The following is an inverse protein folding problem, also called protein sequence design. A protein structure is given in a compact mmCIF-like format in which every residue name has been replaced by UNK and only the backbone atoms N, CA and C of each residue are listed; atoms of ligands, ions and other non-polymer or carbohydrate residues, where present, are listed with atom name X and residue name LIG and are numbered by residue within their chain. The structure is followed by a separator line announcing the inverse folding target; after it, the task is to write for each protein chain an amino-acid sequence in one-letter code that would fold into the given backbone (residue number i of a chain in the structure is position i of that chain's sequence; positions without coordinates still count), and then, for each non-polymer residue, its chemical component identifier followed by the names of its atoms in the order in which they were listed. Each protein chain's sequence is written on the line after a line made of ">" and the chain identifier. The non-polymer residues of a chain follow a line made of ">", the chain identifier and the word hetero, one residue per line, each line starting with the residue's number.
data_IF_791853411936
#
_entry.id   IF_791853411936
#
_cell.length_a   1.000
_cell.length_b   1.000
_cell.length_c   1.000
_cell.angle_alpha   90.00
_cell.angle_beta   90.00
_cell.angle_gamma   90.00
#
_symmetry.space_group_name_H-M   'P 1'
#
loop_
_entity.id
_entity.type
_entity.pdbx_description
1 polymer ?
#
# COMPACT_ATOMS: atom_id res chain seq x y z
N UNK A 1 -34.93 11.94 -9.71
CA UNK A 1 -34.24 11.04 -10.52
C UNK A 1 -33.11 10.85 -9.86
N UNK A 2 -32.46 9.80 -8.95
CA UNK A 2 -31.34 9.41 -8.22
C UNK A 2 -30.29 9.08 -8.87
N UNK A 3 -29.29 10.03 -9.86
CA UNK A 3 -28.68 9.33 -10.56
C UNK A 3 -27.63 8.07 -10.01
N UNK A 4 -27.76 6.51 -10.74
CA UNK A 4 -27.31 5.65 -9.79
C UNK A 4 -25.50 6.09 -10.33
N UNK A 5 -24.92 5.73 -9.10
CA UNK A 5 -23.18 5.95 -9.33
C UNK A 5 -23.01 5.58 -10.73
N UNK A 6 -22.30 6.16 -10.98
CA UNK A 6 -21.67 6.53 -12.66
C UNK A 6 -20.35 5.34 -12.02
N UNK A 7 -21.04 4.46 -12.70
CA UNK A 7 -20.13 2.71 -13.01
C UNK A 7 -18.79 3.02 -14.06
N UNK A 8 -17.75 3.46 -14.30
CA UNK A 8 -16.95 3.76 -14.92
C UNK A 8 -16.30 2.59 -16.20
N UNK A 9 -16.97 1.16 -16.19
CA UNK A 9 -16.96 0.53 -17.12
C UNK A 9 -17.87 -0.30 -16.93
N UNK A 10 -19.02 0.18 -17.90
CA UNK A 10 -20.06 -1.39 -18.23
C UNK A 10 -20.25 -1.45 -19.54
N UNK A 11 -20.15 -2.88 -20.17
CA UNK A 11 -20.40 -3.51 -21.38
C UNK A 11 -21.86 -4.07 -21.46
N UNK A 12 -22.71 -3.03 -21.59
CA UNK A 12 -24.38 -3.68 -21.49
C UNK A 12 -24.00 -4.92 -22.56
N UNK A 13 -25.04 -5.64 -21.57
CA UNK A 13 -25.88 -7.13 -22.75
C UNK A 13 -27.24 -6.41 -23.47
N UNK A 14 -26.57 -6.14 -24.90
CA UNK A 14 -27.84 -6.01 -26.07
C UNK A 14 -28.39 -4.64 -25.88
N UNK A 15 -28.95 -3.61 -27.13
CA UNK A 15 -29.97 -3.14 -27.54
C UNK A 15 -29.74 -2.40 -28.41
N UNK A 16 -29.16 -2.77 -29.67
CA UNK A 16 -29.14 -1.89 -30.93
C UNK A 16 -29.68 -2.84 -31.93
N UNK A 17 -30.57 -2.60 -32.89
CA UNK A 17 -30.91 -3.45 -33.84
C UNK A 17 -30.76 -4.21 -34.46
N UNK A 18 -29.11 -3.68 -35.05
CA UNK A 18 -27.94 -4.15 -35.56
C UNK A 18 -27.05 -5.44 -35.24
N UNK A 19 -27.41 -5.91 -34.04
CA UNK A 19 -25.99 -6.83 -34.04
C UNK A 19 -25.01 -5.95 -33.04
N UNK A 20 -24.98 -4.47 -32.81
CA UNK A 20 -23.93 -4.05 -32.13
C UNK A 20 -24.00 -3.65 -30.59
N UNK A 21 -23.12 -3.87 -30.04
CA UNK A 21 -23.11 -4.00 -28.36
C UNK A 21 -21.97 -2.01 -28.26
N UNK A 22 -23.37 -1.87 -27.50
CA UNK A 22 -22.63 -0.75 -26.78
C UNK A 22 -21.93 -0.81 -25.34
N UNK A 23 -21.30 0.24 -24.91
CA UNK A 23 -20.31 -0.26 -23.64
C UNK A 23 -20.36 1.49 -23.46
N UNK A 24 -20.72 1.27 -22.03
CA UNK A 24 -20.51 3.06 -21.26
C UNK A 24 -18.98 3.18 -20.52
N UNK A 25 -18.48 4.48 -20.81
CA UNK A 25 -16.79 4.22 -20.06
C UNK A 25 -17.65 6.19 -19.41
N UNK A 26 -17.34 6.16 -18.07
CA UNK A 26 -18.22 7.40 -17.89
C UNK A 26 -19.24 8.03 -18.46
N UNK A 27 -18.70 9.36 -19.34
CA UNK A 27 -19.84 9.81 -20.01
C UNK A 27 -19.65 9.89 -21.22
N UNK A 28 -19.01 8.48 -21.58
CA UNK A 28 -18.80 8.47 -23.38
C UNK A 28 -19.17 7.15 -23.82
N UNK A 29 -20.09 7.13 -24.28
CA UNK A 29 -20.56 5.69 -24.77
C UNK A 29 -20.00 5.11 -26.03
N UNK A 30 -19.08 3.78 -26.61
CA UNK A 30 -18.51 3.29 -27.15
C UNK A 30 -19.71 2.28 -28.22
N UNK A 31 -19.75 1.98 -29.15
CA UNK A 31 -20.04 1.07 -30.27
C UNK A 31 -19.04 -0.13 -30.79
N UNK A 32 -19.68 -1.08 -30.35
CA UNK A 32 -18.41 -2.37 -30.55
C UNK A 32 -19.11 -3.30 -31.14
N UNK A 33 -18.46 -3.89 -31.74
CA UNK A 33 -18.62 -5.64 -32.46
C UNK A 33 -18.13 -7.05 -32.10
N UNK A 34 -18.76 -8.11 -31.70
CA UNK A 34 -17.66 -9.55 -31.33
C UNK A 34 -16.32 -9.38 -32.41
N UNK A 35 -15.32 -9.69 -31.94
CA UNK A 35 -13.81 -9.82 -32.73
C UNK A 35 -14.03 -10.39 -34.14
N UNK A 36 -15.25 -11.39 -33.99
CA UNK A 36 -15.28 -12.59 -35.12
C UNK A 36 -16.32 -12.03 -35.89
N UNK A 37 -16.89 -11.04 -35.96
CA UNK A 37 -17.96 -10.20 -36.74
C UNK A 37 -17.39 -9.38 -37.64
N UNK A 38 -17.36 -9.50 -39.10
CA UNK A 38 -17.35 -8.78 -40.02
C UNK A 38 -18.17 -7.62 -40.14
N UNK A 39 -17.46 -6.00 -39.88
CA UNK A 39 -17.90 -4.46 -40.02
C UNK A 39 -18.32 -4.45 -41.30
N UNK A 40 -19.74 -4.08 -41.54
CA UNK A 40 -20.03 -3.35 -42.68
C UNK A 40 -19.61 -2.29 -42.99
N UNK A 41 -19.35 -1.23 -44.07
CA UNK A 41 -18.81 0.31 -43.96
C UNK A 41 -19.87 1.63 -43.75
N UNK A 42 -20.63 1.23 -42.91
CA UNK A 42 -21.59 2.29 -42.97
C UNK A 42 -21.77 2.71 -40.89
N UNK A 43 -20.90 1.97 -40.32
CA UNK A 43 -20.78 2.88 -38.51
C UNK A 43 -19.86 2.34 -38.10
N UNK A 44 -19.27 3.20 -37.40
CA UNK A 44 -17.88 3.95 -36.52
C UNK A 44 -18.17 2.64 -35.00
N UNK A 45 -17.66 1.84 -35.65
CA UNK A 45 -18.02 0.17 -34.81
C UNK A 45 -16.45 -0.44 -34.95
N UNK A 46 -15.64 -0.16 -33.71
CA UNK A 46 -14.57 -1.66 -33.86
C UNK A 46 -14.34 -3.20 -33.25
N UNK A 47 -13.90 -3.22 -33.50
CA UNK A 47 -13.89 -4.92 -33.72
C UNK A 47 -13.12 -4.86 -32.29
N UNK A 48 -13.79 -5.75 -31.01
CA UNK A 48 -13.80 -6.46 -29.57
C UNK A 48 -13.44 -5.16 -28.76
N UNK A 49 -13.06 -5.27 -27.82
CA UNK A 49 -12.40 -4.28 -26.89
C UNK A 49 -11.80 -5.59 -26.24
N UNK A 50 -10.60 -4.58 -25.77
CA UNK A 50 -9.22 -5.36 -24.76
C UNK A 50 -9.04 -4.25 -23.51
N UNK A 51 -8.97 -4.96 -22.56
CA UNK A 51 -8.81 -4.29 -20.99
C UNK A 51 -7.51 -4.11 -21.53
N UNK A 52 -6.36 -3.07 -21.28
CA UNK A 52 -4.96 -3.08 -20.66
C UNK A 52 -4.74 -2.51 -19.56
N UNK A 53 -4.32 -3.06 -18.84
CA UNK A 53 -4.03 -2.94 -17.26
C UNK A 53 -2.47 -2.62 -17.01
N UNK A 54 -1.87 -1.11 -16.84
CA UNK A 54 -0.52 -0.96 -16.89
C UNK A 54 0.05 -0.43 -15.75
N UNK A 55 1.27 -0.61 -15.37
CA UNK A 55 2.07 0.51 -14.55
C UNK A 55 2.64 1.47 -15.40
N UNK A 56 2.53 3.14 -14.46
CA UNK A 56 2.51 4.00 -15.34
C UNK A 56 2.20 4.42 -16.62
N UNK A 57 2.98 4.67 -17.65
CA UNK A 57 2.22 4.45 -18.88
C UNK A 57 2.97 3.47 -19.77
N UNK A 58 3.48 2.91 -19.37
CA UNK A 58 4.52 1.36 -19.77
C UNK A 58 3.71 0.67 -20.81
N UNK A 59 2.74 0.53 -21.43
CA UNK A 59 2.06 0.03 -22.24
C UNK A 59 2.03 0.75 -23.64
N UNK A 60 1.81 2.56 -23.16
CA UNK A 60 1.86 3.68 -24.07
C UNK A 60 3.34 3.89 -24.99
N UNK A 61 4.02 3.61 -24.17
CA UNK A 61 5.61 3.65 -24.38
C UNK A 61 6.07 2.67 -25.11
N UNK A 62 5.43 1.26 -24.89
CA UNK A 62 5.61 -0.08 -26.10
C UNK A 62 5.46 0.16 -26.85
N UNK A 63 3.84 0.99 -27.39
CA UNK A 63 3.11 0.71 -28.47
C UNK A 63 2.71 2.02 -28.44
N UNK A 64 3.26 2.83 -28.80
CA UNK A 64 2.78 4.77 -28.90
C UNK A 64 1.82 4.52 -30.08
N UNK A 65 2.03 3.96 -31.14
CA UNK A 65 0.87 3.76 -32.40
C UNK A 65 -0.63 3.34 -32.12
N UNK A 66 -0.78 2.70 -31.32
CA UNK A 66 -1.69 1.90 -30.55
C UNK A 66 -2.48 3.26 -29.83
N UNK A 67 -3.94 3.59 -30.35
CA UNK A 67 -4.59 4.93 -29.55
C UNK A 67 -6.05 4.35 -29.03
N UNK A 68 -5.97 4.82 -27.69
CA UNK A 68 -6.50 3.75 -26.26
C UNK A 68 -7.86 4.74 -27.03
N UNK A 69 -8.90 3.83 -27.19
CA UNK A 69 -10.52 4.25 -27.15
C UNK A 69 -11.09 5.13 -26.02
N UNK A 70 -10.70 4.24 -24.55
CA UNK A 70 -10.58 5.00 -23.16
C UNK A 70 -9.06 4.99 -23.10
N UNK A 71 -8.76 6.22 -21.96
CA UNK A 71 -7.12 6.33 -21.05
C UNK A 71 -7.74 6.66 -19.86
N UNK A 72 -8.00 5.78 -19.07
CA UNK A 72 -8.03 6.08 -17.93
C UNK A 72 -6.41 5.59 -16.79
N UNK A 73 -6.18 6.16 -17.74
CA UNK A 73 -4.00 5.77 -17.04
C UNK A 73 -4.01 4.00 -17.05
N UNK A 74 -3.98 3.83 -15.67
CA UNK A 74 -3.81 2.60 -15.31
C UNK A 74 -4.00 1.35 -16.13
N UNK A 75 -5.79 1.71 -16.53
CA UNK A 75 -6.44 1.15 -17.32
C UNK A 75 -6.82 2.03 -18.41
N UNK A 76 -6.59 1.26 -19.85
CA UNK A 76 -7.09 1.28 -20.95
C UNK A 76 -8.08 0.53 -21.66
N UNK A 77 -8.56 0.85 -22.50
CA UNK A 77 -9.26 0.27 -23.66
C UNK A 77 -8.84 0.33 -24.81
N UNK A 78 -8.43 -0.64 -25.58
CA UNK A 78 -8.37 -0.22 -26.85
C UNK A 78 -8.69 -1.18 -27.94
N UNK A 79 -9.43 -1.41 -29.10
CA UNK A 79 -9.57 -2.41 -30.14
C UNK A 79 -9.03 -3.57 -29.95
N UNK A 80 -9.71 -4.16 -30.75
CA UNK A 80 -9.16 -6.23 -30.92
C UNK A 80 -8.05 -5.77 -32.34
N UNK A 81 -8.30 -4.92 -32.76
CA UNK A 81 -7.59 -4.83 -34.21
C UNK A 81 -5.96 -4.80 -33.77
N UNK A 82 -6.17 -3.45 -33.40
CA UNK A 82 -4.52 -2.68 -32.40
C UNK A 82 -3.96 -4.01 -31.78
N UNK A 83 -4.33 -4.67 -31.20
CA UNK A 83 -3.81 -5.92 -30.46
C UNK A 83 -2.22 -6.43 -30.77
N UNK A 84 -1.55 -6.02 -29.91
CA UNK A 84 0.05 -6.29 -29.83
C UNK A 84 -0.14 -7.81 -30.09
N UNK A 85 1.34 -8.27 -30.86
CA UNK A 85 1.57 -9.43 -30.51
C UNK A 85 1.92 -10.07 -28.74
N UNK A 86 2.63 -9.41 -28.61
CA UNK A 86 2.61 -9.75 -26.64
C UNK A 86 1.29 -9.18 -26.06
N UNK A 87 0.97 -10.49 -24.85
CA UNK A 87 0.46 -10.47 -24.19
C UNK A 87 -0.02 -9.48 -23.02
N UNK A 88 1.74 -9.59 -22.66
CA UNK A 88 1.72 -9.13 -21.27
C UNK A 88 3.25 -9.12 -20.79
N UNK A 89 3.53 -8.53 -19.84
CA UNK A 89 4.65 -8.47 -19.34
C UNK A 89 4.54 -7.95 -17.32
N UNK A 90 5.41 -7.52 -16.94
CA UNK A 90 5.52 -7.26 -15.58
C UNK A 90 4.81 -5.80 -15.34
N UNK A 91 4.88 -5.01 -16.58
CA UNK A 91 4.49 -3.83 -16.42
C UNK A 91 3.31 -3.44 -17.03
N UNK A 92 2.55 -3.78 -17.67
CA UNK A 92 1.30 -4.29 -18.35
C UNK A 92 0.78 -5.60 -18.38
N UNK A 93 -0.48 -5.70 -18.97
CA UNK A 93 -1.51 -6.71 -19.38
C UNK A 93 -2.63 -6.68 -20.08
N UNK A 94 -2.71 -7.30 -21.11
CA UNK A 94 -3.76 -6.90 -22.10
C UNK A 94 -4.83 -8.50 -22.18
N UNK A 95 -6.15 -8.31 -21.26
CA UNK A 95 -7.20 -9.15 -21.90
C UNK A 95 -8.28 -8.55 -22.67
N UNK A 96 -8.90 -9.53 -23.15
CA UNK A 96 -10.47 -9.27 -23.31
C UNK A 96 -11.45 -8.59 -22.16
N UNK A 97 -11.80 -7.09 -22.69
CA UNK A 97 -12.96 -7.01 -22.13
C UNK A 97 -14.36 -7.36 -22.13
N UNK A 98 -14.63 -8.77 -21.27
CA UNK A 98 -16.19 -9.04 -21.31
C UNK A 98 -17.18 -7.91 -21.36
N UNK A 99 -18.50 -8.66 -21.63
CA UNK A 99 -19.92 -8.18 -21.12
C UNK A 99 -19.88 -8.02 -19.86
N UNK A 100 -20.31 -6.84 -19.48
CA UNK A 100 -20.65 -6.39 -17.79
C UNK A 100 -19.86 -6.44 -16.96
N UNK A 101 -18.16 -6.11 -17.15
CA UNK A 101 -17.20 -6.29 -16.34
C UNK A 101 -17.33 -4.65 -15.65
N UNK A 102 -17.47 -4.16 -14.69
CA UNK A 102 -16.80 -3.24 -13.99
C UNK A 102 -14.75 -3.63 -13.43
N UNK A 103 -14.09 -2.42 -14.30
CA UNK A 103 -12.91 -1.78 -14.54
C UNK A 103 -12.89 -1.42 -13.16
N UNK A 104 -13.45 -0.31 -13.27
CA UNK A 104 -13.46 1.09 -12.09
C UNK A 104 -14.52 1.27 -11.71
N UNK A 105 -14.65 1.68 -10.21
CA UNK A 105 -16.22 2.10 -9.59
C UNK A 105 -15.52 3.69 -9.25
N UNK A 106 -16.54 4.31 -8.95
CA UNK A 106 -16.09 5.64 -8.29
C UNK A 106 -17.43 5.53 -7.29
N UNK A 107 -17.59 4.64 -6.03
CA UNK A 107 -18.44 4.43 -5.41
C UNK A 107 -18.52 6.16 -4.31
N UNK A 108 -20.09 6.34 -3.86
CA UNK A 108 -20.08 7.64 -3.31
C UNK A 108 -20.32 6.65 -1.46
N UNK A 109 -19.03 6.84 -0.96
CA UNK A 109 -19.14 5.88 0.38
C UNK A 109 -19.91 7.35 1.31
N UNK A 110 -20.63 6.10 2.38
CA UNK A 110 -21.40 6.78 3.42
C UNK A 110 -20.38 7.21 4.39
N UNK A 111 -19.81 8.37 4.77
CA UNK A 111 -19.20 9.00 6.12
C UNK A 111 -20.24 7.83 7.22
N UNK A 112 -19.31 7.18 8.04
CA UNK A 112 -19.58 6.48 9.31
C UNK A 112 -19.17 7.72 10.22
N UNK A 113 -20.49 7.47 12.00
CA UNK A 113 -19.97 8.39 13.18
C UNK A 113 -18.70 8.56 13.03
N UNK A 114 -18.02 9.57 13.80
CA UNK A 114 -16.65 9.78 14.04
C UNK A 114 -16.29 9.26 15.00
N UNK A 115 -15.52 7.68 15.26
CA UNK A 115 -15.31 7.61 16.46
C UNK A 115 -13.96 8.27 16.68
N UNK A 116 -13.83 8.58 18.37
CA UNK A 116 -13.40 9.48 18.96
C UNK A 116 -11.89 8.99 18.99
N UNK A 117 -11.35 7.82 19.34
CA UNK A 117 -10.29 6.74 19.14
C UNK A 117 -9.45 7.07 18.38
N UNK A 118 -10.27 6.48 17.08
CA UNK A 118 -9.84 6.89 15.70
C UNK A 118 -9.64 8.21 15.25
N UNK A 119 -10.06 8.98 15.22
CA UNK A 119 -9.93 10.67 15.47
C UNK A 119 -9.21 10.97 15.48
N UNK A 120 -8.27 10.85 17.45
CA UNK A 120 -7.62 11.03 17.89
C UNK A 120 -6.35 10.22 17.11
N UNK A 121 -6.23 8.99 16.93
CA UNK A 121 -5.09 8.39 16.32
C UNK A 121 -5.01 8.57 14.83
N UNK A 122 -5.58 9.00 14.31
CA UNK A 122 -5.75 9.85 12.79
C UNK A 122 -4.90 11.14 13.03
N UNK A 123 -5.42 11.99 14.07
CA UNK A 123 -4.72 13.52 14.06
C UNK A 123 -3.47 13.26 14.82
N UNK A 124 -2.49 12.20 15.41
CA UNK A 124 -1.21 11.72 15.75
C UNK A 124 -0.06 11.62 14.37
N UNK A 125 -0.93 11.55 13.33
CA UNK A 125 -0.08 11.16 11.99
C UNK A 125 0.92 12.83 12.25
N UNK A 126 2.18 12.12 11.93
CA UNK A 126 3.34 13.41 11.73
C UNK A 126 4.13 13.67 10.84
N UNK A 127 3.66 14.29 9.94
CA UNK A 127 4.04 14.62 8.73
C UNK A 127 5.27 14.78 8.45
N UNK A 128 6.22 15.28 9.80
CA UNK A 128 7.70 15.71 9.93
C UNK A 128 7.84 14.14 9.85
N UNK A 129 7.81 13.12 10.65
CA UNK A 129 8.39 12.22 11.03
C UNK A 129 8.38 11.02 9.46
N UNK A 130 6.98 11.06 8.80
CA UNK A 130 7.13 10.36 7.12
C UNK A 130 7.72 11.08 6.78
N UNK A 131 8.11 12.87 6.27
CA UNK A 131 8.50 13.54 5.48
C UNK A 131 9.91 13.03 6.02
N UNK A 132 10.73 13.22 7.09
CA UNK A 132 12.13 12.46 7.30
C UNK A 132 12.45 11.08 6.92
N UNK A 133 11.53 10.53 6.89
CA UNK A 133 11.85 8.94 6.37
C UNK A 133 12.01 9.05 4.85
N UNK A 134 10.68 9.37 4.38
CA UNK A 134 10.61 9.48 3.08
C UNK A 134 11.83 10.53 2.31
N UNK A 135 12.37 11.27 2.59
CA UNK A 135 13.35 12.32 2.30
C UNK A 135 14.56 11.59 2.31
N UNK A 136 15.11 10.48 3.55
CA UNK A 136 16.13 10.02 3.50
C UNK A 136 16.40 8.90 2.77
N UNK A 137 14.94 7.80 2.82
CA UNK A 137 14.74 6.75 1.54
C UNK A 137 15.08 7.37 0.30
N UNK A 138 14.61 8.22 -0.51
CA UNK A 138 14.85 9.38 -1.41
C UNK A 138 16.58 9.70 -1.62
N UNK A 139 16.84 9.86 -0.72
CA UNK A 139 18.51 10.39 -0.86
C UNK A 139 19.51 9.40 -1.31
N UNK A 140 19.26 8.32 -1.08
CA UNK A 140 20.06 7.22 -1.77
C UNK A 140 20.24 7.03 -3.07
N UNK A 141 20.77 6.65 -3.79
CA UNK A 141 21.69 6.52 -5.07
C UNK A 141 20.47 6.19 -5.87
N UNK A 142 20.09 4.80 -5.39
CA UNK A 142 19.25 3.47 -5.89
C UNK A 142 19.04 2.61 -4.37
N UNK A 143 17.64 2.32 -4.89
CA UNK A 143 17.40 1.27 -4.16
C UNK A 143 17.06 -0.20 -4.48
N UNK A 144 17.43 -0.35 -5.33
CA UNK A 144 17.80 -1.55 -6.39
C UNK A 144 18.21 -3.14 -5.35
N UNK A 145 17.05 -3.64 -5.77
CA UNK A 145 17.30 -5.37 -4.78
C UNK A 145 17.87 -5.56 -4.41
N UNK A 146 19.09 -5.78 -5.51
CA UNK A 146 20.63 -6.61 -5.47
C UNK A 146 21.60 -5.42 -5.15
N UNK A 147 21.32 -4.35 -4.75
CA UNK A 147 22.06 -3.16 -4.31
C UNK A 147 22.48 -2.77 -3.00
N UNK A 148 23.90 -2.64 -2.85
CA UNK A 148 24.19 -2.40 -1.18
C UNK A 148 23.09 -1.18 -0.79
N UNK A 149 22.71 -0.05 -1.51
CA UNK A 149 21.84 0.88 -1.08
C UNK A 149 20.22 0.14 -0.57
N UNK A 150 20.26 -0.81 -1.45
CA UNK A 150 18.86 -1.19 -0.78
C UNK A 150 19.43 -2.22 0.93
N UNK A 151 20.52 -2.49 0.91
CA UNK A 151 20.95 -3.24 2.60
C UNK A 151 20.82 -2.03 3.74
N UNK A 152 21.65 -0.48 2.91
CA UNK A 152 21.16 0.57 3.83
C UNK A 152 19.78 0.70 4.11
N UNK A 153 18.97 0.38 3.58
CA UNK A 153 17.50 0.87 3.44
C UNK A 153 17.21 0.23 4.12
N UNK A 154 16.95 -0.97 4.17
CA UNK A 154 16.73 -2.37 5.32
C UNK A 154 17.31 -2.13 6.56
N UNK A 155 18.81 -1.59 6.66
CA UNK A 155 18.95 -1.12 7.99
C UNK A 155 18.45 -0.15 8.52
N UNK A 156 18.19 1.17 8.31
CA UNK A 156 17.16 2.18 8.93
C UNK A 156 15.91 1.37 9.38
N UNK A 157 15.16 0.82 8.35
CA UNK A 157 13.88 0.48 8.48
C UNK A 157 13.64 -0.20 9.43
N UNK A 158 14.74 -1.31 9.31
CA UNK A 158 14.68 -2.12 11.01
C UNK A 158 15.46 -1.50 11.94
N UNK A 159 15.82 -0.53 12.08
CA UNK A 159 16.08 0.53 13.23
C UNK A 159 15.27 0.84 13.94
N UNK A 160 14.52 1.37 12.86
CA UNK A 160 13.43 1.84 13.32
C UNK A 160 11.96 1.35 13.90
N UNK A 161 12.11 0.47 13.54
CA UNK A 161 10.89 -1.05 13.73
C UNK A 161 11.11 -1.50 15.06
N UNK A 162 12.63 -2.03 15.09
CA UNK A 162 12.95 -2.33 17.06
C UNK A 162 12.77 -1.02 17.94
N UNK A 163 12.96 0.38 17.46
CA UNK A 163 13.05 1.45 18.30
C UNK A 163 11.32 1.72 18.60
N UNK A 164 10.44 0.84 17.99
CA UNK A 164 9.45 1.20 18.19
C UNK A 164 8.64 -0.24 18.73
N UNK A 165 9.14 -1.06 19.01
CA UNK A 165 9.51 -2.27 19.83
C UNK A 165 8.71 -3.33 18.62
N UNK A 166 8.91 -3.30 17.70
CA UNK A 166 8.75 -4.40 17.01
C UNK A 166 9.59 -5.60 16.29
N UNK A 167 9.59 -6.77 16.85
CA UNK A 167 10.27 -8.04 16.74
C UNK A 167 10.44 -7.96 15.41
N UNK A 168 11.82 -7.98 14.97
CA UNK A 168 12.11 -7.74 13.54
C UNK A 168 12.72 -8.76 12.65
N UNK A 169 12.34 -9.41 11.65
CA UNK A 169 13.42 -10.46 11.22
C UNK A 169 13.51 -10.17 9.39
N UNK A 170 14.87 -10.51 8.80
CA UNK A 170 15.09 -10.41 7.60
C UNK A 170 15.26 -11.48 6.69
N UNK A 171 14.47 -11.79 6.05
CA UNK A 171 14.50 -12.90 5.08
C UNK A 171 14.96 -13.18 4.04
N UNK A 172 15.74 -13.85 3.76
CA UNK A 172 16.62 -13.88 2.63
C UNK A 172 15.27 -13.74 1.30
N UNK A 173 15.95 -13.44 0.23
CA UNK A 173 15.11 -14.24 -0.98
C UNK A 173 15.62 -13.77 -2.09
N UNK A 174 15.44 -14.42 -3.25
CA UNK A 174 16.68 -14.65 -4.59
C UNK A 174 16.01 -14.18 -5.16
N UNK A 175 16.55 -13.11 -6.43
CA UNK A 175 16.34 -12.50 -7.16
C UNK A 175 16.95 -12.45 -7.95
N UNK A 176 16.47 -13.28 -9.41
CA UNK A 176 17.44 -13.71 -10.36
C UNK A 176 18.59 -14.31 -9.88
N UNK A 177 19.69 -14.31 -10.37
CA UNK A 177 20.98 -14.98 -9.75
C UNK A 177 21.01 -14.60 -8.45
N UNK A 178 20.83 -13.16 -8.47
CA UNK A 178 21.45 -12.93 -6.74
C UNK A 178 20.88 -12.80 -5.51
N UNK A 179 20.96 -12.33 -4.36
CA UNK A 179 20.10 -12.73 -3.10
C UNK A 179 19.38 -10.95 -2.77
N UNK A 180 18.46 -10.98 -2.21
CA UNK A 180 18.07 -9.25 -1.69
C UNK A 180 17.16 -10.11 -0.05
N UNK A 181 16.68 -9.40 0.48
CA UNK A 181 16.18 -9.63 1.89
C UNK A 181 14.48 -8.95 1.36
N UNK A 182 13.66 -9.44 2.16
CA UNK A 182 12.19 -8.99 3.16
C UNK A 182 12.68 -8.39 4.85
N UNK A 183 12.39 -6.90 4.72
CA UNK A 183 11.69 -6.86 6.03
C UNK A 183 10.83 -7.16 6.64
N UNK A 184 11.06 -7.67 8.05
CA UNK A 184 9.18 -7.71 8.61
C UNK A 184 9.44 -7.51 10.11
N UNK A 185 8.63 -6.80 10.18
CA UNK A 185 8.71 -6.26 12.09
C UNK A 185 6.99 -6.81 12.53
N UNK A 186 7.09 -7.53 13.27
CA UNK A 186 6.18 -8.32 14.06
C UNK A 186 5.72 -7.56 15.05
N UNK A 187 4.39 -7.49 15.66
CA UNK A 187 3.89 -6.71 16.88
C UNK A 187 2.65 -7.18 17.59
N UNK A 188 2.92 -8.10 18.92
CA UNK A 188 1.70 -9.01 19.44
C UNK A 188 0.38 -8.05 19.84
N UNK A 189 -0.71 -8.70 19.71
CA UNK A 189 -1.59 -8.16 20.09
C UNK A 189 -1.95 -8.80 21.67
N UNK A 190 -3.51 -8.31 21.35
CA UNK A 190 -3.46 -8.63 23.34
C UNK A 190 -4.21 -10.25 23.52
N UNK A 191 -4.49 -11.01 22.73
CA UNK A 191 -4.57 -12.39 21.89
C UNK A 191 -6.29 -12.72 21.64
N UNK A 192 -6.11 -11.66 20.45
CA UNK A 192 -7.81 -11.91 19.08
C UNK A 192 -7.25 -13.09 18.14
N UNK A 193 -5.90 -13.76 18.28
CA UNK A 193 -5.68 -14.87 17.04
C UNK A 193 -5.43 -14.45 15.81
N UNK A 194 -5.73 -13.25 15.42
CA UNK A 194 -6.11 -12.42 13.92
C UNK A 194 -4.52 -11.68 13.41
N UNK A 195 -4.47 -12.00 12.77
CA UNK A 195 -3.09 -10.96 11.83
C UNK A 195 -3.73 -9.70 10.83
N UNK A 196 -2.85 -8.64 11.10
CA UNK A 196 -3.28 -7.44 10.01
C UNK A 196 -1.50 -7.37 9.29
N UNK A 197 -1.68 -7.03 8.09
CA UNK A 197 -0.32 -6.78 7.52
C UNK A 197 -0.76 -5.36 6.77
N UNK A 198 0.74 -4.83 7.21
CA UNK A 198 0.80 -3.42 6.17
C UNK A 198 2.21 -3.50 5.93
N UNK A 199 1.88 -3.46 4.18
CA UNK A 199 3.25 -3.55 3.50
C UNK A 199 3.48 -2.75 2.45
N UNK A 200 4.67 -2.87 1.93
CA UNK A 200 5.29 -1.82 0.76
C UNK A 200 6.54 -2.87 0.15
N UNK A 201 6.64 -2.02 -0.97
CA UNK A 201 8.43 -2.64 -1.47
C UNK A 201 9.25 -1.30 -1.02
N UNK A 202 10.36 -1.66 -0.74
CA UNK A 202 11.56 -0.84 -0.48
C UNK A 202 12.36 -0.42 -1.51
N UNK A 203 12.30 -1.11 -2.64
CA UNK A 203 13.01 -1.01 -3.76
C UNK A 203 12.41 -0.34 -5.06
N UNK A 204 13.51 0.18 -5.32
CA UNK A 204 13.74 1.32 -6.42
C UNK A 204 14.57 0.48 -8.09
N UNK A 205 13.84 1.23 -8.92
CA UNK A 205 14.66 1.12 -10.56
C UNK A 205 14.89 2.34 -11.11
N UNK A 206 15.98 2.20 -12.37
CA UNK A 206 16.15 2.70 -12.92
C UNK A 206 15.82 1.60 -14.49
N UNK A 207 14.77 1.89 -15.28
CA UNK A 207 14.76 1.21 -16.63
C UNK A 207 15.80 1.41 -17.75
N UNK A 208 15.82 2.51 -17.66
CA UNK A 208 16.81 3.26 -18.95
C UNK A 208 18.36 3.33 -18.36
N UNK A 209 18.62 3.72 -17.72
CA UNK A 209 20.11 3.51 -16.85
C UNK A 209 20.51 2.03 -16.34
N UNK A 210 19.59 1.32 -16.10
CA UNK A 210 19.44 0.17 -15.53
C UNK A 210 20.45 -0.04 -13.59
N UNK A 211 20.30 -0.93 -13.18
CA UNK A 211 20.89 -1.13 -11.89
C UNK A 211 21.56 -0.39 -10.81
N UNK A 212 22.57 0.21 -11.84
CA UNK A 212 23.54 1.22 -11.05
C UNK A 212 22.78 2.62 -11.34
N UNK A 213 22.04 2.98 -12.14
CA UNK A 213 21.66 4.68 -12.26
C UNK A 213 20.85 5.25 -10.73
N UNK A 214 20.81 6.22 -10.94
CA UNK A 214 20.10 6.75 -10.17
C UNK A 214 18.23 6.32 -10.28
N UNK A 215 18.08 6.25 -9.29
CA UNK A 215 16.60 6.03 -8.73
C UNK A 215 16.31 6.00 -7.40
N UNK A 216 16.20 7.32 -7.31
CA UNK A 216 15.39 7.91 -6.18
C UNK A 216 14.15 7.48 -5.27
N UNK A 217 13.49 6.86 -6.47
CA UNK A 217 12.08 5.87 -5.88
C UNK A 217 11.43 6.91 -5.17
N UNK A 218 11.37 8.03 -4.93
CA UNK A 218 10.55 9.04 -4.02
C UNK A 218 9.33 8.78 -3.90
N UNK A 219 8.29 8.19 -5.25
CA UNK A 219 6.79 8.19 -4.70
C UNK A 219 6.95 5.99 -5.60
N UNK A 220 7.84 6.22 -5.83
CA UNK A 220 7.42 5.08 -6.20
C UNK A 220 8.82 4.30 -5.68
N UNK A 221 9.22 3.19 -4.75
CA UNK A 221 7.93 3.12 -3.78
C UNK A 221 8.55 3.82 -2.04
N UNK A 222 9.25 5.12 -2.44
CA UNK A 222 9.49 5.49 -0.81
C UNK A 222 8.47 5.69 -0.18
N UNK A 223 7.27 6.16 -0.57
CA UNK A 223 6.24 7.05 -0.43
C UNK A 223 5.29 5.52 0.29
N UNK A 224 5.36 4.79 -0.53
CA UNK A 224 4.61 3.77 0.89
C UNK A 224 5.37 3.13 1.40
N UNK A 225 6.89 2.92 1.69
CA UNK A 225 7.73 2.52 2.69
C UNK A 225 7.65 3.20 3.82
N UNK A 226 8.18 4.70 3.71
CA UNK A 226 7.99 5.76 4.67
C UNK A 226 6.52 5.58 5.03
N UNK A 227 5.63 5.28 4.46
CA UNK A 227 4.17 5.19 5.05
C UNK A 227 3.83 4.20 6.02
N UNK A 228 4.34 2.78 5.73
CA UNK A 228 4.48 1.70 6.66
C UNK A 228 5.28 2.04 7.95
N UNK A 229 6.42 2.99 7.46
CA UNK A 229 7.08 3.17 8.95
C UNK A 229 6.37 4.30 10.05
N UNK A 230 5.74 4.50 9.23
CA UNK A 230 4.63 5.83 9.83
C UNK A 230 3.57 5.40 10.86
N UNK A 231 2.78 4.41 9.95
CA UNK A 231 1.61 3.66 10.15
C UNK A 231 2.22 2.88 11.41
N UNK A 232 3.16 2.25 11.19
CA UNK A 232 3.84 1.42 12.18
C UNK A 232 4.22 1.81 13.50
N UNK A 233 4.69 3.10 13.53
CA UNK A 233 4.43 4.52 14.42
C UNK A 233 3.43 4.20 15.23
N UNK A 234 2.52 5.04 14.73
CA UNK A 234 1.21 5.28 15.14
C UNK A 234 0.62 3.84 16.03
N UNK A 235 0.61 2.87 14.98
CA UNK A 235 0.18 1.71 15.71
C UNK A 235 0.83 1.34 16.94
N UNK A 236 2.37 1.31 17.39
CA UNK A 236 2.92 1.18 18.36
C UNK A 236 2.35 1.83 19.60
N UNK A 237 2.22 2.87 19.32
CA UNK A 237 1.49 3.84 20.54
C UNK A 237 0.37 3.38 21.21
N UNK A 238 -0.44 2.22 20.69
CA UNK A 238 -1.70 1.98 21.63
C UNK A 238 -1.63 -0.28 21.23
N UNK A 239 -3.05 -0.56 22.24
CA UNK A 239 -2.73 -2.36 21.95
C UNK A 239 -3.30 -2.73 21.34
N UNK A 240 -3.67 -3.38 20.19
CA UNK A 240 -4.48 -3.94 19.42
C UNK A 240 -4.68 -5.31 19.82
N UNK A 241 -6.25 -5.81 19.39
CA UNK A 241 -6.71 -7.33 19.86
C UNK A 241 -5.93 -8.27 18.61
N UNK A 242 -5.56 -7.27 17.50
CA UNK A 242 -5.11 -8.49 16.74
C UNK A 242 -3.44 -8.23 16.51
N UNK A 243 -2.77 -9.15 16.06
CA UNK A 243 -1.24 -9.10 15.55
C UNK A 243 -0.79 -8.09 14.71
N UNK A 244 -0.19 -7.16 14.69
CA UNK A 244 0.34 -6.73 13.87
C UNK A 244 1.43 -6.73 12.76
N UNK A 245 1.56 -6.76 11.90
CA UNK A 245 2.74 -6.96 11.05
C UNK A 245 3.48 -5.87 9.82
N UNK A 246 4.32 -5.80 9.69
CA UNK A 246 4.88 -4.91 8.73
C UNK A 246 5.98 -5.29 8.01
N UNK A 247 5.70 -5.33 6.68
CA UNK A 247 6.68 -5.96 5.54
C UNK A 247 6.85 -4.74 4.91
N UNK A 248 8.32 -4.68 4.95
CA UNK A 248 8.92 -4.04 3.73
C UNK A 248 9.42 -4.96 2.63
N UNK A 249 8.84 -5.55 1.29
CA UNK A 249 9.34 -6.14 0.53
C UNK A 249 10.82 -5.47 -0.48
N UNK A 250 11.50 -6.69 -0.67
CA UNK A 250 12.46 -6.32 -1.63
C UNK A 250 12.36 -7.20 -2.91
N UNK A 251 12.18 -7.01 -4.27
CA UNK A 251 12.49 -7.09 -5.46
C UNK A 251 11.11 -7.59 -5.91
N UNK A 252 10.53 -6.69 -5.79
CA UNK A 252 8.66 -6.29 -6.36
C UNK A 252 9.28 -5.85 -7.87
N UNK A 253 10.37 -5.00 -7.98
CA UNK A 253 10.29 -4.22 -9.39
C UNK A 253 11.23 -5.23 -10.70
N UNK A 254 11.31 -5.74 -10.07
CA UNK A 254 12.28 -7.60 -10.52
C UNK A 254 10.69 -8.48 -10.64
N UNK A 255 9.85 -8.37 -10.23
CA UNK A 255 8.15 -9.31 -10.37
C UNK A 255 8.11 -10.25 -9.75
N UNK A 256 8.01 -9.14 -7.99
CA UNK A 256 7.54 -9.46 -7.21
C UNK A 256 7.80 -10.73 -6.67
N UNK A 257 9.37 -10.28 -6.56
CA UNK A 257 10.32 -11.70 -5.88
C UNK A 257 9.76 -11.89 -4.54
N UNK A 258 10.06 -11.07 -3.86
CA UNK A 258 10.02 -10.87 -2.47
C UNK A 258 8.57 -11.04 -1.92
N UNK A 259 7.12 -10.41 -2.16
CA UNK A 259 6.20 -11.12 -1.92
C UNK A 259 5.69 -12.60 -1.86
N UNK A 260 5.99 -12.99 -3.32
CA UNK A 260 6.16 -14.27 -3.82
C UNK A 260 6.76 -15.22 -3.24
N UNK A 261 7.99 -14.95 -2.60
CA UNK A 261 8.37 -15.92 -1.70
C UNK A 261 7.81 -16.09 -0.64
N UNK A 262 7.30 -14.81 -0.07
CA UNK A 262 7.13 -15.01 1.60
C UNK A 262 5.31 -15.85 1.60
N UNK A 263 4.90 -15.32 0.24
CA UNK A 263 3.25 -16.08 0.32
C UNK A 263 3.69 -17.47 0.17
N UNK A 264 4.70 -17.75 -0.35
CA UNK A 264 4.79 -19.55 -0.87
C UNK A 264 5.12 -19.78 0.57
N UNK A 265 6.23 -19.36 1.43
CA UNK A 265 6.61 -19.58 2.83
C UNK A 265 5.91 -20.07 3.72
N UNK A 266 4.73 -18.65 3.42
CA UNK A 266 3.46 -19.01 4.70
C UNK A 266 2.77 -20.36 5.29
N UNK A 267 2.94 -20.77 6.29
CA UNK A 267 2.60 -21.65 6.78
C UNK A 267 0.71 -21.78 6.56
N UNK A 268 0.61 -22.86 6.48
CA UNK A 268 -1.00 -22.65 6.73
C UNK A 268 -2.30 -22.28 7.89
N UNK A 269 -1.69 -22.54 9.18
CA UNK A 269 -2.44 -22.26 10.30
C UNK A 269 -1.60 -20.56 10.48
N UNK A 270 -0.49 -19.60 9.81
CA UNK A 270 -0.26 -18.65 9.95
C UNK A 270 -1.17 -17.73 9.03
N UNK A 271 -1.65 -18.48 7.79
CA UNK A 271 -1.98 -17.54 6.34
C UNK A 271 -3.08 -17.79 6.95
N UNK A 272 -4.54 -18.56 7.59
CA UNK A 272 -5.37 -18.68 7.93
C UNK A 272 -6.31 -17.75 8.75
N UNK A 273 -5.22 -17.45 10.12
CA UNK A 273 -5.06 -15.86 10.72
C UNK A 273 -5.12 -14.69 9.96
N UNK A 274 -4.19 -14.63 8.61
CA UNK A 274 -4.68 -13.10 8.26
C UNK A 274 -5.67 -13.00 7.91
N UNK A 275 -6.12 -11.46 8.46
CA UNK A 275 -7.51 -11.32 8.15
C UNK A 275 -7.53 -10.06 7.07
N UNK A 276 -6.55 -9.29 7.35
CA UNK A 276 -6.43 -8.40 6.14
C UNK A 276 -4.50 -7.70 5.62
N UNK A 277 -4.66 -7.73 4.45
CA UNK A 277 -3.19 -7.15 3.88
C UNK A 277 -3.81 -5.51 3.18
N UNK A 278 -3.05 -4.78 3.43
CA UNK A 278 -2.54 -3.58 3.23
C UNK A 278 -1.59 -3.05 2.90
N UNK A 279 -1.51 -3.43 1.19
CA UNK A 279 -0.63 -2.49 0.27
C UNK A 279 -0.18 -1.16 0.06
N UNK A 280 0.89 -0.35 0.52
CA UNK A 280 0.70 0.84 -0.24
C UNK A 280 1.71 0.49 -0.85
N UNK A 281 1.55 1.69 -2.35
CA UNK A 281 2.69 1.51 -3.46
C UNK A 281 2.27 2.94 -4.27
N UNK A 282 3.06 3.86 -4.26
CA UNK A 282 3.09 5.59 -4.78
C UNK A 282 1.38 5.86 -4.30
N UNK A 283 1.98 6.28 -2.88
CA UNK A 283 0.91 7.46 -2.45
C UNK A 283 1.01 8.83 -2.39
N UNK A 284 1.79 9.37 -3.20
CA UNK A 284 2.06 10.84 -3.19
C UNK A 284 2.33 11.45 -3.94
N UNK A 285 1.66 10.99 -5.84
CA UNK A 285 2.10 11.80 -6.86
C UNK A 285 0.64 12.54 -6.97
N UNK A 286 0.35 13.60 -6.88
CA UNK A 286 -1.01 13.64 -7.39
C UNK A 286 -1.22 13.34 -9.25
N UNK A 287 -1.93 12.56 -9.46
CA UNK A 287 -2.19 12.26 -10.79
C UNK A 287 -3.67 12.41 -10.89
N UNK A 288 -4.74 13.06 -10.03
CA UNK A 288 -5.82 13.52 -10.77
C UNK A 288 -6.39 15.06 -10.60
N UNK A 289 -7.73 15.85 -10.67
CA UNK A 289 -8.00 16.99 -10.51
C UNK A 289 -8.41 17.27 -8.96
N UNK A 290 -8.71 16.04 -8.76
CA UNK A 290 -9.56 16.05 -6.89
C UNK A 290 -8.30 15.13 -6.28
N UNK A 291 -7.91 15.23 -5.00
CA UNK A 291 -7.00 13.93 -4.72
C UNK A 291 -7.68 13.40 -4.44
N UNK A 292 -7.65 11.53 -4.76
CA UNK A 292 -8.13 10.53 -4.86
C UNK A 292 -7.00 9.54 -4.79
N UNK A 293 -7.61 8.35 -4.45
CA UNK A 293 -7.16 7.14 -4.18
C UNK A 293 -7.83 6.35 -4.68
N UNK A 294 -7.13 5.41 -5.02
CA UNK A 294 -7.44 4.04 -5.89
C UNK A 294 -7.35 2.87 -5.33
N UNK A 295 -8.50 2.06 -4.98
CA UNK A 295 -8.52 1.41 -3.42
C UNK A 295 -8.83 -0.46 -4.70
N UNK A 296 -7.52 -1.01 -5.08
CA UNK A 296 -7.51 -1.84 -6.04
C UNK A 296 -7.38 -3.45 -5.01
N UNK A 297 -8.25 -4.41 -5.44
CA UNK A 297 -8.04 -5.79 -4.75
C UNK A 297 -8.60 -7.41 -5.68
N UNK A 298 -9.54 -7.74 -5.49
CA UNK A 298 -10.41 -8.81 -5.81
C UNK A 298 -11.79 -9.34 -5.24
N UNK A 299 -12.23 -9.84 -5.28
CA UNK A 299 -13.94 -10.21 -4.62
C UNK A 299 -13.68 -10.72 -3.29
N UNK A 300 -12.20 -11.40 -2.93
CA UNK A 300 -11.48 -11.78 -1.66
C UNK A 300 -11.59 -10.51 -0.65
N UNK A 301 -11.42 -9.52 -1.23
CA UNK A 301 -10.76 -7.77 -0.70
C UNK A 301 -12.25 -7.16 -0.52
N UNK A 302 -13.18 -7.62 -0.98
CA UNK A 302 -14.57 -6.60 -0.58
C UNK A 302 -14.80 -5.85 0.34
N UNK A 303 -14.99 -6.80 1.43
CA UNK A 303 -14.99 -6.33 2.81
C UNK A 303 -14.16 -5.09 3.39
N UNK A 304 -12.39 -5.10 2.86
CA UNK A 304 -11.32 -4.09 3.24
C UNK A 304 -11.26 -2.53 2.59
N UNK A 305 -11.88 -3.08 1.22
CA UNK A 305 -12.30 -2.07 0.14
C UNK A 305 -13.17 -0.94 0.84
N UNK A 306 -14.47 -1.48 1.30
CA UNK A 306 -15.92 -0.97 2.31
C UNK A 306 -15.28 -0.61 2.91
N UNK A 307 -14.79 -1.03 4.01
CA UNK A 307 -14.14 -0.37 5.16
C UNK A 307 -13.46 1.23 4.65
N UNK A 308 -11.82 0.65 4.29
CA UNK A 308 -11.23 1.95 3.86
C UNK A 308 -11.62 2.85 2.86
N UNK A 309 -12.55 2.92 1.80
CA UNK A 309 -13.80 3.54 1.12
C UNK A 309 -14.61 4.41 2.33
N UNK A 310 -15.74 3.73 3.78
CA UNK A 310 -15.78 4.17 4.50
C UNK A 310 -14.90 5.33 5.53
N UNK A 311 -13.67 4.75 6.13
CA UNK A 311 -12.82 5.70 6.54
C UNK A 311 -12.32 6.97 5.48
N UNK A 312 -11.87 6.76 4.19
CA UNK A 312 -12.35 8.01 3.15
C UNK A 312 -12.95 8.87 3.47
N UNK A 313 -14.39 8.80 3.14
CA UNK A 313 -15.69 9.46 3.71
C UNK A 313 -15.31 9.99 5.03
N UNK A 314 -15.08 9.31 5.84
CA UNK A 314 -15.40 9.94 7.87
C UNK A 314 -14.19 10.63 7.77
N UNK A 315 -13.21 10.52 7.80
CA UNK A 315 -11.96 11.24 8.16
C UNK A 315 -10.91 11.89 6.96
N UNK A 316 -11.24 12.21 5.61
CA UNK A 316 -10.87 12.39 4.71
C UNK A 316 -11.26 13.43 3.68
N UNK A 317 -10.60 13.94 2.70
CA UNK A 317 -11.14 15.11 1.87
C UNK A 317 -11.51 13.89 0.37
N UNK A 318 -10.89 13.06 0.57
CA UNK A 318 -10.30 12.06 -0.45
C UNK A 318 -11.57 11.53 -1.48
N UNK A 319 -11.35 11.62 -3.19
CA UNK A 319 -12.55 10.54 -3.43
C UNK A 319 -11.84 9.42 -3.46
N UNK A 320 -12.41 8.20 -3.41
CA UNK A 320 -12.36 6.92 -4.02
C UNK A 320 -12.85 6.57 -5.50
N UNK A 321 -12.24 5.69 -5.71
CA UNK A 321 -11.96 4.85 -7.09
C UNK A 321 -11.45 3.43 -6.52
N UNK A 322 -12.58 2.29 -6.78
CA UNK A 322 -12.17 0.95 -6.43
C UNK A 322 -12.36 0.04 -7.61
N UNK A 323 -11.14 -0.76 -7.84
CA UNK A 323 -11.01 -1.84 -9.02
C UNK A 323 -10.78 -2.70 -8.19
N UNK A 324 -11.63 -4.07 -9.11
CA UNK A 324 -11.15 -5.52 -8.46
C UNK A 324 -10.40 -6.72 -9.51
N UNK A 325 -9.28 -5.15 -10.11
CA UNK A 325 -8.68 -5.76 -11.31
C UNK A 325 -7.26 -5.27 -10.67
N UNK A 326 -7.05 -6.70 -9.90
CA UNK A 326 -5.89 -6.54 -9.17
C UNK A 326 -4.49 -7.01 -10.12
N UNK A 327 -3.16 -6.33 -9.85
CA UNK A 327 -1.97 -6.05 -10.87
C UNK A 327 -0.76 -5.79 -10.12
N UNK A 328 0.26 -5.83 -10.60
CA UNK A 328 1.72 -5.71 -10.40
C UNK A 328 2.07 -5.10 -9.41
N UNK A 329 1.67 -5.53 -8.15
CA UNK A 329 2.19 -4.90 -6.91
C UNK A 329 2.20 -5.90 -5.59
N UNK A 330 2.57 -6.03 -4.99
CA UNK A 330 2.75 -6.74 -3.79
C UNK A 330 1.66 -7.69 -2.59
N UNK A 331 0.26 -6.73 -2.70
CA UNK A 331 -1.17 -7.31 -2.97
C UNK A 331 -1.23 -8.61 -3.82
N UNK A 332 -1.07 -9.04 -5.09
CA UNK A 332 -1.42 -9.78 -6.00
C UNK A 332 -1.25 -11.15 -5.55
N UNK A 333 0.17 -11.85 -4.99
CA UNK A 333 0.16 -12.97 -4.34
C UNK A 333 -0.86 -13.43 -3.22
N UNK A 334 -0.78 -12.36 -2.49
CA UNK A 334 -2.02 -12.73 -1.60
C UNK A 334 -2.56 -12.67 -1.90
N UNK A 335 -3.65 -11.88 -2.74
CA UNK A 335 -5.09 -12.63 -3.20
C UNK A 335 -4.82 -13.45 -4.32
N UNK A 336 -4.09 -14.03 -5.02
CA UNK A 336 -4.08 -15.34 -5.87
C UNK A 336 -3.87 -16.26 -4.46
N UNK A 337 -3.53 -16.38 -3.44
CA UNK A 337 -3.49 -17.02 -2.37
C UNK A 337 -4.97 -16.87 -1.40
N UNK A 338 -5.95 -16.46 -1.96
CA UNK A 338 -7.09 -15.97 -1.37
C UNK A 338 -7.06 -15.62 0.12
N UNK A 339 -5.79 -14.61 0.01
CA UNK A 339 -5.90 -13.69 1.26
C UNK A 339 -6.33 -12.58 0.98
N UNK A 340 -7.19 -11.51 2.01
CA UNK A 340 -7.78 -10.39 1.89
C UNK A 340 -6.79 -9.30 1.53
N UNK A 341 -6.11 -8.94 0.47
CA UNK A 341 -5.26 -7.82 0.35
C UNK A 341 -6.17 -6.27 -0.46
N UNK A 342 -5.49 -5.16 -0.07
CA UNK A 342 -5.70 -4.29 -0.64
C UNK A 342 -4.82 -3.61 -1.21
N UNK A 343 -4.59 -2.59 -2.23
CA UNK A 343 -3.80 -2.11 -2.93
C UNK A 343 -4.22 -0.52 -2.28
N UNK A 344 -3.86 0.42 -1.70
CA UNK A 344 -3.89 1.62 -1.61
C UNK A 344 -2.99 2.50 -2.40
N UNK A 345 -3.52 2.82 -3.23
CA UNK A 345 -2.49 3.68 -4.57
C UNK A 345 -3.55 5.20 -4.77
N UNK A 346 -2.36 6.37 -5.68
CA UNK A 346 -2.87 7.03 -6.02
C UNK A 346 -3.77 6.94 -7.09
N UNK A 347 -4.82 7.69 -6.97
CA UNK A 347 -6.02 7.74 -8.38
C UNK A 347 -5.82 7.42 -9.57
N UNK A 348 -6.63 8.18 -10.85
CA UNK A 348 -6.30 7.49 -11.77
C UNK A 348 -5.23 8.36 -12.55
N UNK A 349 -4.23 7.35 -12.90
CA UNK A 349 -3.14 7.63 -12.98
C UNK A 349 -2.98 7.95 -14.42
N UNK A 350 -3.03 9.56 -14.91
CA UNK A 350 -2.51 10.32 -16.04
C UNK A 350 -0.84 10.03 -16.16
N UNK A 351 -0.21 9.23 -15.32
CA UNK A 351 0.59 8.85 -15.21
C UNK A 351 1.72 9.65 -14.20
N UNK A 352 1.99 9.54 -13.07
CA UNK A 352 3.94 9.75 -12.79
C UNK A 352 4.48 9.42 -13.84
N UNK A 353 5.10 10.22 -14.98
CA UNK A 353 5.66 9.78 -15.73
C UNK A 353 7.26 9.87 -14.87
N UNK A 354 7.46 9.69 -13.92
CA UNK A 354 8.69 10.42 -13.31
C UNK A 354 9.16 8.35 -12.82
N UNK A 355 8.49 7.81 -12.32
CA UNK A 355 8.58 6.06 -11.95
C UNK A 355 9.28 5.69 -12.81
N UNK A 356 10.27 4.88 -12.32
CA UNK A 356 11.53 4.17 -12.59
C UNK A 356 12.48 4.33 -13.21
N UNK A 357 12.76 6.25 -12.92
CA UNK A 357 14.11 6.93 -13.41
C UNK A 357 14.32 7.88 -12.08
N UNK A 358 15.72 8.48 -12.61
CA UNK A 358 16.12 9.56 -12.12
C UNK A 358 15.02 10.62 -11.83
N UNK A 359 13.98 10.84 -12.58
CA UNK A 359 12.88 11.85 -12.11
C UNK A 359 12.30 11.53 -11.26
N UNK A 360 12.07 10.56 -10.47
CA UNK A 360 11.17 9.97 -9.48
C UNK A 360 11.89 10.75 -8.34
N UNK A 361 11.76 11.98 -7.63
CA UNK A 361 12.85 13.06 -6.91
C UNK A 361 11.32 13.66 -6.17
N UNK A 362 11.62 13.92 -4.76
CA UNK A 362 10.27 14.88 -3.84
C UNK A 362 9.77 16.27 -4.43
N UNK A 363 10.35 16.36 -5.36
CA UNK A 363 9.98 17.61 -5.72
C UNK A 363 8.68 17.51 -6.47
N UNK A 364 8.00 15.95 -7.21
CA UNK A 364 6.83 15.86 -7.81
C UNK A 364 5.58 15.18 -6.86
N UNK A 365 6.43 15.26 -5.43
CA UNK A 365 5.40 14.85 -4.57
C UNK A 365 4.09 15.80 -3.98
N UNK A 366 3.23 15.46 -3.68
CA UNK A 366 2.00 16.05 -3.34
C UNK A 366 2.09 15.18 -1.83
N UNK A 367 2.78 16.15 -0.90
CA UNK A 367 2.49 15.30 1.13
C UNK A 367 1.26 15.96 1.10
N UNK A 368 0.22 16.48 0.88
CA UNK A 368 -1.02 16.58 1.53
C UNK A 368 -1.53 15.13 0.84
N UNK A 369 -1.62 14.94 -0.37
CA UNK A 369 -2.77 13.90 -0.95
C UNK A 369 -1.41 12.44 -0.19
N UNK A 370 -0.90 12.48 0.25
CA UNK A 370 -0.35 11.03 0.98
C UNK A 370 -0.65 11.46 2.79
N UNK A 371 -0.66 12.77 3.94
CA UNK A 371 -1.28 12.55 4.37
C UNK A 371 -3.09 12.13 4.42
N UNK A 372 -3.32 12.83 3.29
CA UNK A 372 -5.10 12.23 3.01
C UNK A 372 -4.83 10.37 3.09
N UNK A 373 -4.21 10.01 2.05
CA UNK A 373 -4.15 8.33 2.04
C UNK A 373 -3.50 7.82 3.27
N UNK A 374 -2.82 8.14 4.49
CA UNK A 374 -1.83 7.05 5.33
C UNK A 374 -3.33 7.76 6.12
N UNK A 375 -4.11 9.10 6.67
CA UNK A 375 -5.22 9.27 7.20
C UNK A 375 -6.24 8.36 7.37
N UNK A 376 -6.69 8.07 6.19
CA UNK A 376 -7.60 6.71 5.77
C UNK A 376 -7.68 5.26 6.11
N UNK A 377 -5.62 5.06 5.59
CA UNK A 377 -5.11 4.00 5.87
C UNK A 377 -5.13 3.61 7.41
N UNK A 378 -4.55 4.44 8.42
CA UNK A 378 -5.15 4.05 9.82
C UNK A 378 -6.11 4.68 10.42
N UNK A 379 -7.11 5.16 9.93
CA UNK A 379 -8.29 4.85 10.31
C UNK A 379 -8.85 2.94 10.06
N UNK A 380 -8.78 3.16 8.63
CA UNK A 380 -10.09 1.64 8.68
C UNK A 380 -8.52 0.65 9.01
N UNK A 381 -7.31 0.73 9.17
CA UNK A 381 -6.10 -0.16 10.62
C UNK A 381 -6.76 -0.19 11.72
N UNK A 382 -7.24 0.73 12.02
CA UNK A 382 -7.69 0.51 13.61
C UNK A 382 -9.00 -0.15 13.53
N UNK A 383 -10.22 -0.28 12.84
CA UNK A 383 -10.90 -1.14 12.83
C UNK A 383 -10.53 -2.74 12.38
N UNK A 384 -9.81 -3.19 11.73
CA UNK A 384 -9.02 -4.33 11.26
C UNK A 384 -8.54 -4.88 12.40
N UNK A 385 -7.69 -4.44 13.67
CA UNK A 385 -7.23 -4.19 14.42
C UNK A 385 -7.68 -4.45 15.37
N UNK A 386 -9.07 -3.82 15.56
CA UNK A 386 -9.85 -3.70 17.25
C UNK A 386 -8.95 -3.33 17.88
N UNK A 387 -9.15 -1.63 18.43
CA UNK A 387 -8.75 -1.31 19.88
C UNK A 387 -9.26 -2.13 21.06
N UNK A 388 -8.35 -2.26 22.07
CA UNK A 388 -8.10 -2.95 22.97
C UNK A 388 -8.89 -2.36 24.15
N UNK A 389 -10.06 -2.58 24.26
CA UNK A 389 -11.35 -2.43 25.36
C UNK A 389 -10.78 -2.40 26.21
N UNK A 390 -9.65 -3.35 27.13
CA UNK A 390 -9.54 -3.34 28.38
C UNK A 390 -7.99 -2.86 27.23
N UNK A 391 -7.49 -1.61 28.43
CA UNK A 391 -6.47 -1.17 28.88
C UNK A 391 -5.96 -2.39 29.79
N UNK A 392 -5.58 -3.64 29.42
CA UNK A 392 -4.88 -3.94 30.19
C UNK A 392 -4.10 -2.59 30.61
N UNK A 393 -4.15 -2.08 32.01
CA UNK A 393 -3.73 -1.34 32.23
C UNK A 393 -1.96 -1.58 31.98
N UNK A 394 -1.44 -0.67 31.10
CA UNK A 394 0.18 -0.38 31.61
C UNK A 394 0.23 -1.08 32.94
N UNK A 395 0.84 -2.24 32.55
CA UNK A 395 2.11 -2.35 33.97
C UNK A 395 2.66 -0.77 34.36
N UNK A 396 2.70 0.16 34.95
CA UNK A 396 3.20 0.96 34.67
C UNK A 396 4.70 0.80 34.14
N UNK A 397 5.19 1.51 33.44
CA UNK A 397 6.53 1.57 32.92
C UNK A 397 7.44 1.60 34.84
N UNK A 398 8.03 1.04 35.30
CA UNK A 398 8.58 0.96 36.42
C UNK A 398 7.17 0.65 37.91
N UNK A 399 7.49 -0.37 38.22
CA UNK A 399 7.00 -0.78 39.26
C UNK A 399 7.85 -0.10 40.28
N UNK A 400 7.19 1.37 40.89
CA UNK A 400 7.72 1.74 42.30
C UNK A 400 8.14 1.27 43.03
N UNK A 401 9.06 0.82 43.70
CA UNK A 401 9.68 -0.29 45.01
C UNK A 401 10.64 0.87 45.92
N UNK A 402 9.63 0.49 47.29
CA UNK A 402 10.44 1.11 48.59
C UNK A 402 11.09 -0.02 49.58
N UNK A 403 12.70 0.55 49.82
CA UNK A 403 13.42 0.10 50.65
C UNK A 403 12.95 0.39 52.31
N UNK A 404 12.12 1.33 51.95
CA UNK A 404 11.55 1.85 53.66
C UNK A 404 11.13 3.05 53.50
N UNK A 405 10.49 3.69 54.67
CA UNK A 405 9.64 5.20 54.92
C UNK A 405 10.31 5.71 54.68
N UNK A 406 9.81 7.11 53.44
CA UNK A 406 9.82 8.19 52.91
C UNK A 406 11.18 7.76 51.75
N UNK A 407 11.51 6.66 51.04
CA UNK A 407 11.75 6.18 49.89
C UNK A 407 11.52 6.01 49.02
N UNK A 408 11.57 6.29 47.58
CA UNK A 408 10.77 5.45 46.47
C UNK A 408 12.44 5.00 45.66
N UNK A 409 12.29 4.24 44.86
CA UNK A 409 13.08 3.63 43.92
C UNK A 409 12.48 3.37 42.16
N UNK A 410 12.98 4.12 42.05
CA UNK A 410 12.47 4.03 40.55
C UNK A 410 13.26 3.24 39.54
N UNK A 411 13.12 2.18 38.71
CA UNK A 411 13.89 1.14 38.17
C UNK A 411 13.68 1.54 36.22
N UNK A 412 14.51 1.71 35.12
CA UNK A 412 14.21 1.91 34.07
C UNK A 412 15.17 1.22 32.70
N UNK A 413 14.88 0.92 31.95
CA UNK A 413 15.84 0.56 30.69
C UNK A 413 16.31 1.74 30.10
N UNK A 414 17.59 1.85 30.20
CA UNK A 414 18.39 2.83 29.24
C UNK A 414 18.15 3.04 27.72
N UNK A 415 18.54 3.73 26.97
CA UNK A 415 18.47 3.57 25.46
C UNK A 415 19.99 2.77 25.01
N UNK A 416 20.64 2.45 26.45
CA UNK A 416 22.20 1.83 25.94
C UNK A 416 21.79 0.47 26.22
N UNK A 417 20.11 0.04 26.66
CA UNK A 417 20.10 -1.23 27.27
C UNK A 417 20.56 -1.50 28.62
N UNK A 418 21.17 -0.61 29.13
CA UNK A 418 21.30 -0.73 30.63
C UNK A 418 19.88 -0.69 31.67
N UNK A 419 20.13 -1.10 32.83
CA UNK A 419 19.71 -0.67 33.81
C UNK A 419 19.56 0.39 34.24
N UNK A 420 19.26 1.38 34.69
CA UNK A 420 19.31 2.57 34.91
C UNK A 420 18.20 2.46 36.83
N UNK A 421 18.61 3.41 37.38
CA UNK A 421 17.56 3.80 39.09
C UNK A 421 17.91 5.08 39.01
N UNK A 422 17.26 5.94 39.80
CA UNK A 422 16.94 7.06 40.59
C UNK A 422 16.07 6.39 41.85
N UNK A 423 16.37 7.28 42.81
CA UNK A 423 15.85 7.64 44.35
C UNK A 423 15.25 8.99 44.78
N UNK A 424 14.39 8.76 45.26
CA UNK A 424 13.83 9.80 46.26
C UNK A 424 13.67 9.53 47.77
N UNK A 425 14.33 10.32 48.27
CA UNK A 425 14.92 10.30 49.87
C UNK A 425 14.24 11.81 50.69
N UNK A 426 13.33 12.50 50.13
CA UNK A 426 13.18 13.88 50.48
C UNK A 426 13.27 14.96 49.26
N UNK A 427 13.83 14.33 48.46
CA UNK A 427 14.71 14.62 46.64
C UNK A 427 14.80 13.74 46.24
N UNK A 428 14.56 14.39 44.75
CA UNK A 428 14.66 13.37 43.62
C UNK A 428 16.50 13.47 43.33
N UNK A 429 16.83 12.28 43.26
CA UNK A 429 18.25 12.11 42.86
C UNK A 429 18.34 11.97 40.93
N UNK A 430 19.07 12.11 40.26
CA UNK A 430 19.52 11.79 38.92
C UNK A 430 19.51 10.09 38.67
N UNK A 431 18.95 9.99 37.29
CA UNK A 431 19.61 8.74 36.77
C UNK A 431 21.38 7.69 37.19
N UNK A 432 20.97 6.77 37.57
CA UNK A 432 22.74 6.09 37.62
C UNK A 432 22.58 4.83 36.68
N UNK A 433 23.32 4.51 36.12
CA UNK A 433 23.47 3.36 35.58
C UNK A 433 23.95 2.29 36.49
N UNK A 434 22.62 1.30 36.46
CA UNK A 434 23.51 -0.11 37.78
C UNK A 434 24.21 -1.07 36.53
N UNK A 435 23.88 -0.71 35.36
CA UNK A 435 25.10 -1.44 34.14
C UNK A 435 24.41 -2.81 33.36
N UNK A 436 24.81 -3.50 32.82
CA UNK A 436 23.94 -4.63 32.59
C UNK A 436 23.43 -4.81 31.29
N UNK A 437 22.75 -5.87 30.58
CA UNK A 437 21.83 -5.58 29.52
C UNK A 437 20.56 -6.01 29.74
N UNK A 438 19.49 -5.47 29.86
CA UNK A 438 18.14 -6.01 29.74
C UNK A 438 17.99 -6.44 28.72
N UNK A 439 17.92 -8.11 28.35
CA UNK A 439 17.23 -8.35 27.31
C UNK A 439 15.79 -8.88 27.92
N UNK A 440 14.56 -8.36 26.60
CA UNK A 440 13.04 -8.49 26.47
C UNK A 440 13.00 -9.51 26.20
#
# INVERSE_FOLDING_TARGET
>A
MTTAPVRYLVVPTADAADGAHSARFGDKTLLWVPADQRLGRASRTVPGLLLVTQVGRSFQDDYPDVTPLLDHGRHLVISSADKPRRRSNNCWRIEPLRAGTTVVDNPTPTAARVDPVVADLVGQLSPASYHDDLTWLASLPTRHSLSTSFTTAVDFAAAKMVALGYGVTRTQITVGAGHSQNLIGDRPGTGGGGLVLITAHLDSINIAGGPAAAAPGADDNGSGSAGVLELGRLLSARYWRHDVRLILFGGEEEGLFGSKQYVAALPPAERARIRAVLNMDMIASKNTAVPTVLLEGAPVSSSQIADLATAAATYTGLKVETSLNPFASDHVPFIDAGIPAVLSIEGADSANGHIHSANDTLNFLNWSLAAEILRMNIAALAGWLEPATTLARPRPAGSVVSSGPGRLDVFAVGMDSALHHKAFDGTWHDFESLGGVVLN
#
